data_IF_613576755291
#
_entry.id   IF_613576755291
#
_cell.length_a   1.000
_cell.length_b   1.000
_cell.length_c   1.000
_cell.angle_alpha   90.00
_cell.angle_beta   90.00
_cell.angle_gamma   90.00
#
_symmetry.space_group_name_H-M   'P 1'
#
loop_
_entity.id
_entity.type
_entity.pdbx_description
1 polymer ?
#
# COMPACT_ATOMS: atom_id res chain seq x y z
N UNK A 1 -16.17 22.25 37.74
CA UNK A 1 -14.71 22.22 37.13
C UNK A 1 -13.85 21.17 37.47
N UNK A 2 -13.69 20.04 36.88
CA UNK A 2 -12.83 19.18 36.81
C UNK A 2 -11.57 19.40 36.40
N UNK A 3 -10.81 19.72 36.65
CA UNK A 3 -9.12 20.12 36.26
C UNK A 3 -9.05 18.96 35.82
N UNK A 4 -9.11 18.03 34.58
CA UNK A 4 -8.19 16.97 34.25
C UNK A 4 -7.11 17.29 33.86
N UNK A 5 -6.65 16.09 35.04
CA UNK A 5 -4.95 16.49 34.71
C UNK A 5 -4.40 15.33 32.97
N UNK A 6 -3.42 16.37 32.13
CA UNK A 6 -3.13 15.41 31.07
C UNK A 6 -2.51 14.40 31.35
N UNK A 7 -2.99 12.54 30.79
CA UNK A 7 -2.68 11.44 31.43
C UNK A 7 -1.19 11.83 30.98
N UNK A 8 0.06 11.46 32.19
CA UNK A 8 1.05 11.27 31.65
C UNK A 8 1.65 9.86 31.19
N UNK A 9 1.88 10.25 29.87
CA UNK A 9 1.93 9.00 28.86
C UNK A 9 3.68 8.50 29.17
N UNK A 10 2.99 7.28 29.72
CA UNK A 10 4.39 5.96 29.89
C UNK A 10 5.15 5.85 28.61
N UNK A 11 6.44 5.37 28.99
CA UNK A 11 6.63 4.92 28.03
C UNK A 11 6.32 3.88 27.51
N UNK A 12 5.77 2.30 28.71
CA UNK A 12 5.23 1.68 28.08
C UNK A 12 3.89 1.79 27.48
N UNK A 13 3.30 2.97 27.21
CA UNK A 13 1.93 3.13 26.56
C UNK A 13 2.26 3.48 25.55
N UNK A 14 3.31 3.80 24.35
CA UNK A 14 4.57 3.79 23.25
C UNK A 14 4.02 2.24 22.62
N UNK A 15 4.30 1.49 23.53
CA UNK A 15 4.47 -0.10 22.76
C UNK A 15 3.63 -0.59 21.87
N UNK A 16 2.22 -0.35 22.06
CA UNK A 16 1.20 -0.96 21.66
C UNK A 16 0.85 -0.72 20.42
N UNK A 17 0.73 0.99 20.14
CA UNK A 17 0.48 2.12 18.91
C UNK A 17 1.84 2.05 18.35
N UNK A 18 3.23 1.74 18.69
CA UNK A 18 4.26 1.44 17.47
C UNK A 18 4.20 0.26 17.01
N UNK A 19 3.73 -1.03 17.87
CA UNK A 19 3.68 -2.46 17.13
C UNK A 19 2.65 -1.84 16.01
N UNK A 20 1.13 -1.99 16.65
CA UNK A 20 0.26 -1.35 15.86
C UNK A 20 0.97 -0.79 14.08
N UNK A 21 1.59 0.52 14.59
CA UNK A 21 1.82 0.93 13.19
C UNK A 21 2.93 0.12 12.55
N UNK A 22 3.69 -0.88 13.26
CA UNK A 22 4.49 -1.55 12.69
C UNK A 22 4.02 -2.76 11.51
N UNK A 23 2.86 -3.51 12.19
CA UNK A 23 2.12 -4.10 11.61
C UNK A 23 1.11 -3.63 10.04
N UNK A 24 0.66 -2.19 10.78
CA UNK A 24 0.02 -1.61 9.39
C UNK A 24 0.81 -1.44 8.26
N UNK A 25 2.25 -1.16 9.02
CA UNK A 25 3.29 -0.53 7.59
C UNK A 25 3.39 -1.79 6.77
N UNK A 26 3.61 -3.14 7.51
CA UNK A 26 3.88 -4.66 7.22
C UNK A 26 3.16 -4.96 5.91
N UNK A 27 1.70 -4.88 6.77
CA UNK A 27 0.47 -5.38 5.81
C UNK A 27 0.30 -5.14 4.64
N UNK A 28 0.74 -3.49 4.62
CA UNK A 28 0.44 -2.55 3.53
C UNK A 28 1.59 -2.49 2.65
N UNK A 29 2.46 -3.27 2.52
CA UNK A 29 3.40 -3.22 2.17
C UNK A 29 3.51 -4.56 0.91
N UNK A 30 3.08 -5.82 2.18
CA UNK A 30 2.92 -7.08 1.87
C UNK A 30 1.71 -7.38 1.09
N UNK A 31 0.76 -6.23 0.99
CA UNK A 31 -0.42 -6.68 0.60
C UNK A 31 -0.54 -5.59 -0.62
N UNK A 32 -1.09 -4.70 -0.90
CA UNK A 32 -1.58 -4.26 -1.95
C UNK A 32 -0.50 -3.45 -2.73
N UNK A 33 0.94 -2.61 -1.97
CA UNK A 33 2.04 -1.89 -2.02
C UNK A 33 2.69 -2.82 -3.70
N UNK A 34 2.16 -4.25 -2.92
CA UNK A 34 2.91 -5.43 -4.18
C UNK A 34 2.75 -5.24 -5.64
N UNK A 35 1.39 -4.33 -5.85
CA UNK A 35 1.17 -3.69 -7.24
C UNK A 35 1.81 -2.70 -8.07
N UNK A 36 2.72 -1.96 -6.33
CA UNK A 36 3.26 -0.86 -7.41
C UNK A 36 4.86 -1.77 -8.04
N UNK A 37 5.21 -2.55 -7.95
CA UNK A 37 6.24 -3.19 -8.25
C UNK A 37 5.31 -4.14 -9.40
N UNK A 38 4.39 -4.80 -9.33
CA UNK A 38 3.73 -5.02 -10.49
C UNK A 38 4.16 -4.06 -11.29
N UNK A 39 2.97 -3.21 -11.33
CA UNK A 39 3.36 -1.62 -12.65
C UNK A 39 4.52 -1.43 -12.85
N UNK A 40 5.54 -1.51 -12.04
CA UNK A 40 7.03 -0.99 -12.43
C UNK A 40 7.45 -1.79 -12.91
N UNK A 41 7.21 -3.04 -13.20
CA UNK A 41 7.51 -4.31 -13.77
C UNK A 41 7.14 -4.55 -15.38
N UNK A 42 6.05 -3.99 -15.33
CA UNK A 42 4.98 -4.03 -16.58
C UNK A 42 5.94 -3.26 -16.93
N UNK A 43 6.11 -1.63 -16.53
CA UNK A 43 6.58 -0.53 -17.40
C UNK A 43 8.21 -0.95 -17.64
N UNK A 44 8.53 -2.20 -17.59
CA UNK A 44 10.15 -1.75 -17.49
C UNK A 44 10.60 -0.67 -16.78
N UNK A 45 10.39 -0.18 -15.67
CA UNK A 45 10.89 0.90 -15.14
C UNK A 45 12.27 -0.37 -14.29
N UNK A 46 13.16 0.77 -14.20
CA UNK A 46 14.36 0.57 -13.55
C UNK A 46 14.35 0.33 -11.95
N UNK A 47 15.60 -0.32 -11.25
CA UNK A 47 15.86 -0.69 -9.86
C UNK A 47 15.55 0.66 -9.13
N UNK A 48 16.22 1.14 -9.60
CA UNK A 48 16.45 3.16 -9.47
C UNK A 48 15.20 3.93 -9.12
N UNK A 49 14.47 3.71 -10.27
CA UNK A 49 13.40 4.26 -10.53
C UNK A 49 12.19 3.56 -9.79
N UNK A 50 12.10 2.57 -9.41
CA UNK A 50 11.39 1.70 -8.48
C UNK A 50 11.35 2.50 -7.22
N UNK A 51 12.55 2.09 -6.37
CA UNK A 51 12.90 2.50 -5.46
C UNK A 51 12.69 4.23 -5.53
N UNK A 52 12.67 4.56 -6.01
CA UNK A 52 12.42 6.64 -6.30
C UNK A 52 10.63 6.65 -5.88
N UNK A 53 10.06 5.81 -6.57
CA UNK A 53 8.70 5.62 -6.58
C UNK A 53 8.20 5.16 -5.15
N UNK A 54 9.03 4.19 -4.63
CA UNK A 54 8.26 3.76 -3.30
C UNK A 54 8.93 4.31 -2.26
N UNK A 55 9.97 5.36 -2.56
CA UNK A 55 10.29 6.58 -1.48
C UNK A 55 9.50 7.90 -1.69
N UNK A 56 8.88 8.10 -2.65
CA UNK A 56 8.23 9.16 -2.59
C UNK A 56 6.77 9.01 -2.38
N UNK A 57 6.17 7.51 -2.33
CA UNK A 57 4.58 7.16 -2.02
C UNK A 57 5.14 7.44 -0.24
N UNK A 58 6.09 6.53 0.47
CA UNK A 58 6.50 6.26 1.71
C UNK A 58 6.50 7.35 2.42
N UNK A 59 7.26 8.50 2.21
CA UNK A 59 7.36 10.15 2.50
C UNK A 59 6.45 10.72 2.42
N UNK A 60 5.09 10.49 0.78
CA UNK A 60 4.46 11.21 0.73
C UNK A 60 3.40 11.00 2.09
N UNK A 61 3.45 10.03 1.60
CA UNK A 61 2.11 9.58 3.09
C UNK A 61 2.24 9.60 4.48
N UNK A 62 3.94 9.28 5.01
CA UNK A 62 4.13 9.41 5.99
C UNK A 62 4.63 10.94 6.70
N UNK A 63 4.50 11.80 5.80
CA UNK A 63 4.70 12.80 5.97
C UNK A 63 3.19 13.86 6.21
N UNK A 64 2.66 13.64 5.73
CA UNK A 64 1.28 14.23 5.03
C UNK A 64 -0.21 13.69 6.33
N UNK A 65 0.17 12.14 6.71
CA UNK A 65 -0.26 11.91 7.89
C UNK A 65 0.29 11.96 8.97
N UNK A 66 1.28 12.40 9.39
CA UNK A 66 2.51 13.35 10.61
C UNK A 66 1.50 14.42 10.59
N UNK A 67 1.72 15.25 9.70
CA UNK A 67 1.32 16.91 9.59
C UNK A 67 -0.37 16.81 9.78
N UNK A 68 -0.81 15.91 9.39
CA UNK A 68 -2.46 15.86 9.35
C UNK A 68 -2.37 15.77 10.91
N UNK A 69 -2.44 14.37 11.65
CA UNK A 69 -2.62 14.04 13.01
C UNK A 69 -2.57 15.11 13.63
N UNK A 70 -0.57 15.47 14.14
CA UNK A 70 -0.44 16.82 14.61
C UNK A 70 -1.42 17.88 14.54
N UNK A 71 -1.67 18.49 13.41
CA UNK A 71 -2.25 19.62 13.30
C UNK A 71 -3.73 19.75 13.53
N UNK A 72 -4.17 18.30 13.52
CA UNK A 72 -5.85 17.89 13.84
C UNK A 72 -6.06 17.39 14.93
N UNK A 73 -5.04 16.57 15.66
CA UNK A 73 -4.74 16.21 17.15
C UNK A 73 -5.42 15.04 17.04
N UNK A 74 -5.95 13.99 15.93
CA UNK A 74 -6.58 13.03 15.49
C UNK A 74 -5.79 12.13 14.82
N UNK A 75 -6.10 10.84 14.91
CA UNK A 75 -5.00 9.84 14.41
C UNK A 75 -5.21 9.67 12.98
N UNK A 76 -4.50 10.45 11.51
CA UNK A 76 -4.77 10.64 10.34
C UNK A 76 -4.08 9.91 9.93
N UNK A 77 -5.00 8.92 9.18
CA UNK A 77 -3.54 7.97 8.01
C UNK A 77 -3.85 8.50 6.79
N UNK A 78 -2.80 9.09 6.17
CA UNK A 78 -3.39 8.95 4.44
C UNK A 78 -2.72 7.57 3.55
N UNK A 79 -3.46 7.74 2.82
CA UNK A 79 -3.18 6.15 2.02
C UNK A 79 -3.47 6.46 0.75
N UNK A 80 -2.57 5.42 0.10
CA UNK A 80 -2.61 5.37 -1.45
C UNK A 80 -3.88 5.06 -2.17
N UNK A 81 -3.81 5.09 -3.30
CA UNK A 81 -5.08 4.29 -3.67
C UNK A 81 -4.54 3.23 -4.63
N UNK A 82 -5.45 1.70 -3.60
CA UNK A 82 -5.17 0.35 -3.80
C UNK A 82 -5.80 0.29 -5.62
N UNK A 83 -7.12 0.68 -5.97
CA UNK A 83 -7.36 0.89 -7.36
C UNK A 83 -6.72 1.39 -8.19
N UNK A 84 -6.40 2.49 -7.69
CA UNK A 84 -5.23 3.42 -8.69
C UNK A 84 -3.97 2.39 -9.09
N UNK A 85 -3.05 2.16 -8.31
CA UNK A 85 -2.20 0.97 -8.29
C UNK A 85 -2.76 -0.28 -9.10
N UNK A 86 -3.57 -0.74 -8.80
CA UNK A 86 -4.19 -1.63 -10.22
C UNK A 86 -4.50 -1.31 -11.38
N UNK A 87 -4.97 -0.10 -11.21
CA UNK A 87 -5.37 -0.17 -13.01
C UNK A 87 -4.17 0.79 -13.34
N UNK A 88 -2.72 0.97 -12.81
CA UNK A 88 -1.68 1.60 -13.48
C UNK A 88 -0.77 0.55 -13.78
N UNK A 89 -0.81 -0.84 -13.38
CA UNK A 89 -0.39 -2.26 -14.24
C UNK A 89 -0.62 -1.97 -15.49
N UNK A 90 -2.33 -1.63 -16.11
CA UNK A 90 -2.70 -2.07 -17.20
C UNK A 90 -2.15 -0.63 -18.15
N UNK A 91 -2.52 0.57 -17.28
CA UNK A 91 -2.35 2.07 -17.97
C UNK A 91 -0.50 1.97 -18.51
N UNK A 92 0.40 1.80 -17.40
CA UNK A 92 1.28 1.69 -17.93
C UNK A 92 1.91 0.67 -18.85
N UNK A 93 1.23 -0.34 -19.49
CA UNK A 93 1.71 -1.37 -20.60
C UNK A 93 1.68 -0.30 -22.06
N UNK A 94 0.85 0.44 -21.80
CA UNK A 94 0.95 1.16 -23.02
C UNK A 94 1.00 2.96 -23.23
N UNK A 95 1.67 3.38 -22.15
CA UNK A 95 1.89 4.97 -22.00
C UNK A 95 2.80 4.83 -21.06
N UNK A 96 3.61 6.04 -21.63
CA UNK A 96 5.36 6.12 -21.19
C UNK A 96 5.23 7.02 -19.64
N UNK A 97 5.80 6.29 -19.40
CA UNK A 97 6.57 6.73 -17.87
C UNK A 97 6.06 8.42 -17.48
N UNK A 98 6.96 8.94 -18.39
CA UNK A 98 7.05 10.46 -18.22
C UNK A 98 5.67 11.13 -18.17
N UNK A 99 4.80 10.35 -19.61
CA UNK A 99 3.84 11.24 -19.50
C UNK A 99 2.58 10.45 -18.35
N UNK A 100 2.90 9.36 -17.81
CA UNK A 100 2.11 8.94 -16.67
C UNK A 100 2.16 10.26 -15.30
N UNK A 101 4.00 10.31 -15.16
CA UNK A 101 3.88 11.06 -14.20
C UNK A 101 3.48 12.75 -14.14
N UNK A 102 3.29 13.45 -15.04
CA UNK A 102 2.81 14.33 -15.49
C UNK A 102 1.20 14.20 -15.38
N UNK A 103 0.47 13.59 -15.89
CA UNK A 103 -0.76 13.13 -15.43
C UNK A 103 -1.28 13.15 -14.37
N UNK A 104 -0.31 12.65 -13.15
CA UNK A 104 -0.27 12.40 -12.09
C UNK A 104 -0.09 13.82 -11.49
N UNK A 105 0.57 14.71 -11.69
CA UNK A 105 0.91 15.74 -11.40
C UNK A 105 -0.34 17.14 -11.71
N UNK A 106 -0.27 16.53 -13.10
CA UNK A 106 -1.78 17.57 -13.39
C UNK A 106 -3.04 17.56 -12.39
N UNK A 107 -3.66 15.78 -12.22
CA UNK A 107 -4.44 15.21 -11.90
C UNK A 107 -4.56 15.68 -10.37
N UNK A 108 -2.72 15.48 -9.33
CA UNK A 108 -3.25 16.10 -7.73
C UNK A 108 -3.38 17.74 -8.13
N UNK A 109 -2.61 18.48 -8.96
CA UNK A 109 -2.64 19.95 -8.97
C UNK A 109 -4.51 19.95 -8.95
N UNK A 110 -4.99 19.63 -9.87
CA UNK A 110 -6.39 19.71 -9.71
C UNK A 110 -7.50 18.88 -8.68
N UNK A 111 -6.91 18.13 -8.02
CA UNK A 111 -7.71 17.62 -6.74
C UNK A 111 -7.28 18.80 -5.97
N UNK A 112 -5.77 19.18 -5.46
CA UNK A 112 -5.75 19.89 -4.53
C UNK A 112 -6.40 21.53 -4.92
N UNK A 113 -6.49 22.16 -6.30
CA UNK A 113 -7.25 23.24 -6.16
C UNK A 113 -9.07 23.07 -5.79
N UNK A 114 -9.37 21.87 -6.58
CA UNK A 114 -11.24 21.59 -6.00
C UNK A 114 -11.25 21.80 -4.50
N UNK A 115 -9.75 20.77 -3.73
CA UNK A 115 -9.97 20.70 -2.52
C UNK A 115 -10.22 22.29 -2.01
N UNK A 116 -9.36 23.07 -2.18
CA UNK A 116 -9.23 24.57 -1.64
C UNK A 116 -10.58 25.35 -1.67
N UNK A 117 -10.68 24.88 -3.17
CA UNK A 117 -11.89 25.71 -3.24
C UNK A 117 -13.32 25.56 -2.86
N UNK A 118 -13.00 24.55 -2.13
CA UNK A 118 -14.70 23.82 -1.16
C UNK A 118 -15.18 23.21 -2.16
N UNK A 119 -15.38 23.24 -3.66
CA UNK A 119 -16.14 21.91 -4.46
C UNK A 119 -16.03 20.89 -4.34
N UNK A 120 -15.28 20.44 -3.46
CA UNK A 120 -14.99 19.05 -4.17
C UNK A 120 -16.55 17.73 -3.98
N UNK A 121 -16.57 18.29 -2.33
CA UNK A 121 -17.90 17.73 -2.00
C UNK A 121 -19.52 17.81 -3.08
N UNK A 122 -19.27 18.88 -3.61
CA UNK A 122 -20.13 18.98 -4.95
C UNK A 122 -20.05 18.22 -6.04
N UNK A 123 -18.46 18.50 -6.73
CA UNK A 123 -18.36 17.51 -7.40
C UNK A 123 -18.61 15.71 -7.52
N UNK A 124 -18.30 15.65 -6.37
CA UNK A 124 -17.99 14.05 -5.67
C UNK A 124 -19.84 14.15 -5.72
N UNK A 125 -20.46 14.59 -6.02
CA UNK A 125 -22.19 14.21 -5.38
C UNK A 125 -23.07 13.89 -6.93
N UNK A 126 -21.67 14.96 -7.92
CA UNK A 126 -22.34 14.51 -8.96
C UNK A 126 -22.24 13.24 -9.97
N UNK A 127 -21.11 12.18 -8.90
CA UNK A 127 -20.88 10.84 -9.42
C UNK A 127 -22.15 10.13 -8.92
N UNK A 128 -22.81 9.45 -9.54
CA UNK A 128 -23.72 8.52 -9.26
C UNK A 128 -23.24 7.27 -8.18
N UNK A 129 -23.71 6.38 -6.87
CA UNK A 129 -22.78 5.58 -6.77
C UNK A 129 -22.77 4.01 -7.29
N UNK A 130 -23.50 4.21 -7.99
CA UNK A 130 -23.53 2.94 -8.86
C UNK A 130 -22.01 3.05 -10.35
N UNK A 131 -22.42 3.74 -10.33
CA UNK A 131 -20.59 4.22 -11.14
C UNK A 131 -19.27 3.83 -10.70
N UNK A 132 -19.44 4.49 -9.66
CA UNK A 132 -18.03 4.63 -8.37
C UNK A 132 -18.14 3.15 -8.21
N UNK A 133 -18.77 2.38 -7.97
CA UNK A 133 -19.01 1.06 -7.70
C UNK A 133 -18.48 0.31 -8.55
N UNK A 134 -19.14 0.63 -9.83
CA UNK A 134 -19.09 -0.13 -10.91
C UNK A 134 -17.46 -0.19 -11.21
N UNK A 135 -16.62 1.16 -11.09
CA UNK A 135 -15.08 0.86 -11.44
C UNK A 135 -14.53 0.25 -10.34
N UNK A 136 -14.97 0.17 -9.41
CA UNK A 136 -13.55 -0.04 -8.34
C UNK A 136 -14.63 -1.51 -8.49
N UNK A 137 -15.08 -2.45 -8.71
CA UNK A 137 -15.52 -3.59 -8.89
C UNK A 137 -15.06 -4.30 -10.12
N UNK A 138 -14.95 -3.28 -11.53
CA UNK A 138 -14.02 -3.91 -12.65
C UNK A 138 -12.86 -4.12 -12.06
N UNK A 139 -12.23 -3.12 -11.81
CA UNK A 139 -10.76 -2.53 -11.44
C UNK A 139 -10.37 -3.68 -10.32
N UNK A 140 -11.15 -4.18 -9.13
CA UNK A 140 -10.80 -5.12 -8.70
C UNK A 140 -10.91 -6.64 -9.10
N UNK A 141 -11.73 -6.64 -9.45
CA UNK A 141 -12.11 -8.09 -10.50
C UNK A 141 -10.88 -8.75 -11.05
N UNK A 142 -10.36 -7.79 -12.09
CA UNK A 142 -9.10 -7.86 -12.70
C UNK A 142 -7.68 -8.43 -12.03
N UNK A 143 -7.93 -7.26 -10.78
CA UNK A 143 -6.87 -7.91 -9.86
C UNK A 143 -6.92 -9.69 -8.91
N UNK A 144 -8.57 -9.54 -8.63
CA UNK A 144 -8.83 -10.84 -7.93
C UNK A 144 -8.21 -11.88 -8.68
N UNK A 145 -8.77 -11.86 -10.21
CA UNK A 145 -8.50 -13.28 -11.15
C UNK A 145 -7.21 -13.42 -11.21
N UNK A 146 -6.29 -11.95 -10.94
CA UNK A 146 -5.21 -11.96 -11.42
C UNK A 146 -4.28 -12.52 -10.01
N UNK A 147 -4.55 -12.66 -9.19
CA UNK A 147 -3.89 -13.48 -7.81
C UNK A 147 -4.25 -14.52 -8.01
N UNK A 148 -5.36 -15.40 -8.81
CA UNK A 148 -5.38 -16.78 -8.44
C UNK A 148 -4.12 -17.77 -9.77
N UNK A 149 -3.99 -16.18 -10.91
CA UNK A 149 -2.83 -16.84 -12.11
C UNK A 149 -1.17 -17.41 -10.88
N UNK A 150 -1.24 -17.09 -9.99
CA UNK A 150 0.05 -17.70 -8.97
C UNK A 150 -0.19 -19.11 -8.80
N UNK A 151 -1.23 -19.34 -9.03
CA UNK A 151 -1.63 -20.96 -8.18
C UNK A 151 -1.25 -21.83 -9.60
N UNK A 152 -1.33 -20.97 -10.65
CA UNK A 152 -1.20 -22.03 -12.13
C UNK A 152 0.82 -22.05 -11.68
N UNK A 153 1.56 -21.13 -11.40
CA UNK A 153 2.78 -21.06 -11.07
C UNK A 153 3.33 -22.22 -10.16
N UNK A 154 3.09 -21.61 -9.10
CA UNK A 154 3.55 -22.42 -8.00
C UNK A 154 2.05 -23.07 -6.90
N UNK A 155 1.07 -24.26 -6.88
CA UNK A 155 0.34 -24.51 -6.47
C UNK A 155 0.28 -24.58 -5.31
N UNK A 156 1.69 -24.96 -4.69
CA UNK A 156 1.93 -25.72 -3.33
C UNK A 156 2.61 -24.82 -2.63
N UNK A 157 3.48 -23.64 -2.97
CA UNK A 157 3.51 -22.25 -2.51
C UNK A 157 2.23 -21.40 -1.97
N UNK A 158 1.30 -21.44 -3.00
CA UNK A 158 -0.14 -21.05 -2.96
C UNK A 158 -0.76 -21.76 -1.69
N UNK A 159 -1.42 -22.68 -1.93
CA UNK A 159 -1.67 -23.55 -0.73
C UNK A 159 -1.27 -23.83 0.34
N UNK A 160 -0.21 -23.76 0.57
CA UNK A 160 0.68 -23.26 2.19
C UNK A 160 -0.06 -22.32 2.69
N UNK A 161 0.15 -21.02 1.86
CA UNK A 161 -0.10 -19.76 2.24
C UNK A 161 -1.39 -19.57 2.70
N UNK A 162 -2.15 -19.94 1.71
CA UNK A 162 -3.50 -20.26 2.31
C UNK A 162 -4.08 -20.97 3.45
N UNK A 163 -3.69 -21.46 3.40
CA UNK A 163 -3.91 -22.96 4.29
C UNK A 163 -3.14 -22.25 6.03
N UNK A 164 -2.10 -21.61 5.74
CA UNK A 164 -1.47 -21.05 6.99
C UNK A 164 -2.40 -19.40 7.33
N UNK A 165 -2.81 -18.90 6.21
CA UNK A 165 -3.96 -18.21 6.42
C UNK A 165 -4.85 -18.14 7.36
N UNK A 166 -5.57 -19.26 6.75
CA UNK A 166 -6.74 -19.59 7.25
C UNK A 166 -6.44 -20.08 8.90
N UNK A 167 -5.25 -20.93 9.23
CA UNK A 167 -5.11 -21.50 10.31
C UNK A 167 -4.43 -20.34 11.07
N UNK A 168 -3.81 -19.15 10.97
CA UNK A 168 -2.83 -17.92 11.17
C UNK A 168 -4.45 -16.87 11.92
N UNK A 169 -5.36 -16.62 10.72
CA UNK A 169 -6.77 -16.42 11.05
C UNK A 169 -7.48 -16.48 12.49
N UNK A 170 -7.44 -17.71 12.60
CA UNK A 170 -8.19 -18.75 13.31
C UNK A 170 -7.46 -18.68 15.22
N UNK A 171 -6.09 -18.34 14.69
CA UNK A 171 -5.38 -18.18 16.38
C UNK A 171 -5.35 -16.78 16.78
N UNK A 172 -4.77 -15.65 15.55
CA UNK A 172 -4.83 -14.31 15.62
C UNK A 172 -4.47 -13.79 14.59
N UNK A 173 -5.65 -13.28 13.97
CA UNK A 173 -6.62 -12.52 13.01
C UNK A 173 -5.71 -11.26 12.87
N UNK A 174 -4.78 -10.62 14.04
CA UNK A 174 -3.74 -9.43 13.83
C UNK A 174 -2.39 -9.61 13.53
N UNK A 175 -2.30 -11.06 13.52
CA UNK A 175 -0.83 -11.11 13.22
C UNK A 175 -0.87 -12.04 11.87
N UNK A 176 -2.21 -12.31 11.07
CA UNK A 176 -2.15 -13.26 10.28
C UNK A 176 -1.29 -12.85 8.78
N UNK A 177 -1.32 -12.32 8.50
CA UNK A 177 -1.03 -11.17 7.04
C UNK A 177 0.96 -11.15 7.55
N UNK A 178 1.05 -10.92 8.65
CA UNK A 178 2.70 -11.24 9.03
C UNK A 178 3.19 -11.96 9.18
N UNK A 179 2.25 -13.21 9.57
CA UNK A 179 2.81 -14.74 9.63
C UNK A 179 2.93 -15.30 8.36
N UNK A 180 1.89 -15.05 7.44
CA UNK A 180 2.12 -15.36 5.96
C UNK A 180 2.89 -14.89 5.28
N UNK A 181 3.46 -13.86 5.50
CA UNK A 181 4.56 -13.30 4.97
C UNK A 181 5.89 -13.80 5.65
N UNK A 182 6.30 -14.34 6.27
CA UNK A 182 7.38 -15.17 7.33
C UNK A 182 7.49 -16.21 6.50
N UNK A 183 6.27 -16.91 6.65
CA UNK A 183 6.36 -18.32 6.02
C UNK A 183 7.07 -18.33 4.80
N UNK A 184 6.02 -17.44 4.20
CA UNK A 184 6.24 -17.44 2.65
C UNK A 184 8.04 -17.43 2.51
N UNK A 185 9.02 -16.20 3.06
CA UNK A 185 9.76 -15.95 3.19
C UNK A 185 10.85 -16.93 3.33
N UNK A 186 10.39 -17.68 4.57
CA UNK A 186 11.18 -18.72 5.08
C UNK A 186 10.83 -20.31 4.07
N UNK A 187 9.79 -20.67 3.61
CA UNK A 187 9.50 -21.80 2.24
C UNK A 187 10.87 -21.43 1.62
N UNK A 188 10.48 -20.17 0.90
CA UNK A 188 11.52 -19.69 -0.17
C UNK A 188 12.96 -20.22 0.22
N UNK A 189 13.08 -19.18 0.79
CA UNK A 189 14.74 -19.26 1.60
C UNK A 189 14.80 -20.92 1.81
N UNK A 190 14.08 -21.78 1.91
CA UNK A 190 14.44 -23.19 1.99
C UNK A 190 14.25 -23.89 0.62
N UNK A 191 13.80 -23.51 -0.14
CA UNK A 191 13.82 -23.87 -1.66
C UNK A 191 15.01 -23.16 -2.35
N UNK A 192 15.55 -22.51 -1.68
CA UNK A 192 16.60 -21.86 -2.12
C UNK A 192 16.20 -21.14 -3.62
N UNK A 193 15.21 -20.20 -3.55
CA UNK A 193 14.88 -19.63 -4.15
C UNK A 193 14.64 -18.23 -3.99
N UNK A 194 15.43 -17.60 -3.08
CA UNK A 194 15.79 -16.19 -2.59
C UNK A 194 17.54 -16.11 -3.14
N UNK A 195 17.79 -15.29 -4.16
CA UNK A 195 19.16 -14.63 -3.69
C UNK A 195 19.37 -13.61 -2.87
N UNK A 196 19.74 -14.21 -2.22
CA UNK A 196 21.01 -12.55 -1.07
C UNK A 196 21.84 -12.19 -1.43
N UNK A 197 22.88 -12.75 -2.72
CA UNK A 197 24.05 -12.45 -2.75
C UNK A 197 24.44 -10.86 -3.50
N UNK A 198 23.29 -10.38 -3.86
CA UNK A 198 22.76 -8.76 -4.15
C UNK A 198 22.31 -8.10 -3.15
N UNK A 199 22.41 -8.85 -1.94
CA UNK A 199 22.07 -7.53 -0.66
C UNK A 199 22.47 -6.28 -0.55
N UNK A 200 22.30 -5.42 -0.64
CA UNK A 200 22.96 -3.76 -0.43
C UNK A 200 21.94 -3.24 0.42
N UNK A 201 22.77 -2.92 1.81
CA UNK A 201 22.00 -1.77 2.78
C UNK A 201 22.46 -0.29 2.22
N UNK A 202 21.62 0.04 1.69
CA UNK A 202 21.92 1.50 0.73
C UNK A 202 20.34 2.26 1.15
N UNK A 203 20.24 3.45 1.71
CA UNK A 203 19.37 4.48 1.56
C UNK A 203 18.75 4.37 0.17
N UNK A 204 17.27 4.48 0.34
CA UNK A 204 16.88 4.71 -0.97
C UNK A 204 16.81 6.28 -0.74
N UNK A 205 17.25 6.78 -2.09
CA UNK A 205 16.94 8.37 -2.07
C UNK A 205 16.38 8.29 -3.69
N UNK A 206 15.39 9.46 -3.83
CA UNK A 206 14.89 9.53 -5.13
C UNK A 206 15.81 10.20 -6.18
N UNK A 207 15.52 9.90 -7.45
CA UNK A 207 16.52 9.99 -9.05
C UNK A 207 15.54 10.69 -9.71
#
# INVERSE_FOLDING_TARGET
MPSGSAPSSRLNDLMHPVVAGLISVIVNYGGTFILVFQAAKVAGLSPELTASWVWSVSIGVGVTGLVLSWRYREPIITAWSTPAAAFLVTALATTPYAEAVGAYIVSATAFVALGLSGWFERVIRLIPPGIASWLLAGILLQFGIGAFGGASVDPLLVGLLVLAYLALKRCSPRYAVVGILVLGLVFLLLQGRVDLSGLRLQFAAPV
#
